data_IF_624732451701
#
_entry.id   IF_624732451701
#
_cell.length_a   1.000
_cell.length_b   1.000
_cell.length_c   1.000
_cell.angle_alpha   90.00
_cell.angle_beta   90.00
_cell.angle_gamma   90.00
#
_symmetry.space_group_name_H-M   'P 1'
#
loop_
_entity.id
_entity.type
_entity.pdbx_description
1 polymer ?
#
# COMPACT_ATOMS: atom_id res chain seq x y z
N UNK A 1 -9.01 23.66 -29.83
CA UNK A 1 -8.97 24.03 -28.60
C UNK A 1 -8.15 22.68 -28.13
N UNK A 2 -6.72 23.12 -27.50
CA UNK A 2 -6.19 22.17 -26.80
C UNK A 2 -6.54 22.77 -25.04
N UNK A 3 -6.67 22.33 -24.19
CA UNK A 3 -6.87 22.96 -22.66
C UNK A 3 -5.36 22.94 -22.24
N UNK A 4 -4.50 23.84 -22.68
CA UNK A 4 -3.19 23.83 -21.67
C UNK A 4 -3.70 23.77 -20.41
N UNK A 5 -4.36 23.23 -19.54
CA UNK A 5 -3.83 23.00 -18.04
C UNK A 5 -2.57 22.53 -17.77
N UNK A 6 -1.34 22.91 -17.54
CA UNK A 6 -0.27 21.89 -16.94
C UNK A 6 -1.12 21.86 -15.85
N UNK A 7 -1.22 20.79 -15.58
CA UNK A 7 -1.83 19.53 -14.35
C UNK A 7 -0.38 20.01 -13.41
N UNK A 8 -0.64 20.54 -12.12
CA UNK A 8 0.34 20.81 -11.45
C UNK A 8 0.96 19.28 -11.35
N UNK A 9 2.29 19.83 -10.87
CA UNK A 9 3.07 18.82 -10.07
C UNK A 9 2.58 17.47 -9.24
N UNK A 10 2.02 18.79 -8.03
CA UNK A 10 1.00 17.99 -6.97
C UNK A 10 -0.48 17.12 -7.35
N UNK A 11 -0.88 17.76 -8.41
CA UNK A 11 -1.93 17.07 -9.34
C UNK A 11 -1.84 15.40 -9.77
N UNK A 12 -0.27 15.72 -10.44
CA UNK A 12 -0.03 14.60 -11.24
C UNK A 12 0.80 13.63 -10.39
N UNK A 13 1.13 13.87 -8.82
CA UNK A 13 1.63 12.56 -8.04
C UNK A 13 0.36 12.47 -6.87
N UNK A 14 -1.05 13.33 -6.51
CA UNK A 14 -1.96 12.91 -6.32
C UNK A 14 -2.78 11.91 -7.01
N UNK A 15 -2.87 12.01 -8.56
CA UNK A 15 -3.41 10.90 -9.40
C UNK A 15 -2.72 9.51 -9.71
N UNK A 16 -1.03 9.59 -9.89
CA UNK A 16 -0.06 8.61 -9.00
C UNK A 16 0.01 7.64 -8.01
N UNK A 17 -0.38 8.72 -6.32
CA UNK A 17 -0.56 7.92 -5.59
C UNK A 17 -2.06 7.54 -5.51
N UNK A 18 -3.04 7.76 -6.17
CA UNK A 18 -4.21 7.36 -6.08
C UNK A 18 -4.45 6.34 -6.96
N UNK A 19 -3.48 5.87 -7.84
CA UNK A 19 -3.35 4.97 -8.97
C UNK A 19 -2.63 3.74 -8.32
N UNK A 20 -1.90 4.20 -7.02
CA UNK A 20 -0.86 3.05 -6.46
C UNK A 20 -2.03 2.79 -5.42
N UNK A 21 -3.23 3.23 -4.54
CA UNK A 21 -4.23 3.36 -3.47
C UNK A 21 -5.23 2.08 -4.44
N UNK A 22 -5.24 2.24 -5.64
CA UNK A 22 -6.08 1.38 -6.49
C UNK A 22 -5.77 0.25 -6.84
N UNK A 23 -4.66 -0.22 -6.56
CA UNK A 23 -3.89 -1.42 -6.63
C UNK A 23 -4.34 -2.41 -6.01
N UNK A 24 -4.70 -3.76 -6.15
CA UNK A 24 -5.20 -4.99 -6.12
C UNK A 24 -3.40 -5.38 -5.08
N UNK A 25 -4.20 -6.14 -3.74
CA UNK A 25 -3.03 -7.20 -3.09
C UNK A 25 -2.81 -8.07 -3.84
N UNK A 26 -3.29 -9.00 -4.70
CA UNK A 26 -2.61 -9.93 -5.72
C UNK A 26 -1.59 -9.41 -6.33
N UNK A 27 -1.59 -8.20 -6.81
CA UNK A 27 -0.61 -7.37 -7.70
C UNK A 27 0.70 -6.66 -6.49
N UNK A 28 0.67 -6.75 -5.49
CA UNK A 28 1.49 -6.48 -4.23
C UNK A 28 2.71 -7.26 -4.50
N UNK A 29 2.26 -8.63 -5.20
CA UNK A 29 3.51 -9.86 -5.12
C UNK A 29 3.45 -10.69 -3.67
N UNK A 30 2.53 -10.34 -2.42
CA UNK A 30 2.16 -10.99 -1.58
C UNK A 30 2.30 -12.33 -1.53
N UNK A 31 2.74 -12.95 -0.35
CA UNK A 31 2.19 -14.42 -0.22
C UNK A 31 1.20 -15.08 -0.74
N UNK A 32 0.85 -16.04 -1.16
CA UNK A 32 -0.64 -16.33 -1.52
C UNK A 32 -1.45 -16.54 -0.13
N UNK A 33 -0.54 -16.69 1.17
CA UNK A 33 -1.39 -17.41 2.64
C UNK A 33 -1.99 -15.64 2.68
N UNK A 34 -1.00 -14.64 2.84
CA UNK A 34 -0.88 -13.52 2.97
C UNK A 34 -2.31 -12.51 2.26
N UNK A 35 -2.27 -12.94 1.09
CA UNK A 35 -3.29 -12.30 0.48
C UNK A 35 -4.47 -13.09 0.86
N UNK A 36 -4.53 -14.09 0.77
CA UNK A 36 -5.89 -14.86 0.94
C UNK A 36 -6.66 -14.59 2.40
N UNK A 37 -5.67 -14.26 3.63
CA UNK A 37 -6.32 -13.63 4.70
C UNK A 37 -6.79 -12.18 4.43
N UNK A 38 -6.08 -11.44 3.96
CA UNK A 38 -6.72 -10.21 3.63
C UNK A 38 -7.91 -10.16 2.90
N UNK A 39 -7.73 -10.74 1.58
CA UNK A 39 -9.17 -10.77 0.76
C UNK A 39 -10.32 -11.68 2.06
N UNK A 40 -10.21 -12.08 2.87
CA UNK A 40 -10.80 -13.17 3.52
C UNK A 40 -11.42 -11.98 4.85
N UNK A 41 -10.73 -11.33 5.07
CA UNK A 41 -11.29 -9.79 5.88
C UNK A 41 -11.42 -8.81 4.82
N UNK A 42 -11.84 -8.77 3.47
CA UNK A 42 -12.32 -7.90 3.18
C UNK A 42 -11.34 -7.06 2.20
N UNK A 43 -9.81 -7.25 2.72
CA UNK A 43 -9.06 -6.28 2.45
C UNK A 43 -8.47 -6.80 0.98
N UNK A 44 -9.09 -6.22 -0.45
CA UNK A 44 -8.49 -6.55 -1.72
C UNK A 44 -7.92 -5.18 -2.17
N UNK A 45 -7.62 -4.30 -1.38
CA UNK A 45 -6.96 -3.39 -2.21
C UNK A 45 -5.95 -2.57 -1.29
N UNK A 46 -4.88 -1.98 -2.31
CA UNK A 46 -3.83 -1.32 -1.17
C UNK A 46 -4.57 0.09 -0.24
N UNK A 47 -5.47 0.42 -0.60
CA UNK A 47 -6.65 1.17 -0.39
C UNK A 47 -7.20 0.69 1.05
N UNK A 48 -7.94 -0.43 0.80
CA UNK A 48 -8.44 -0.99 2.67
C UNK A 48 -7.47 -1.76 3.03
N UNK A 49 -5.89 -2.17 2.74
CA UNK A 49 -4.88 -2.19 3.47
C UNK A 49 -4.46 -0.86 4.67
N UNK A 50 -4.54 0.07 3.95
CA UNK A 50 -4.13 0.82 4.45
C UNK A 50 -5.21 1.86 5.60
N UNK A 51 -6.57 1.59 5.06
CA UNK A 51 -7.60 1.49 6.29
C UNK A 51 -7.68 0.82 7.11
N UNK A 52 -7.29 -0.57 7.16
CA UNK A 52 -7.30 -1.39 8.00
C UNK A 52 -6.09 -1.29 9.11
N UNK A 53 -6.47 -1.24 10.34
CA UNK A 53 -5.26 -0.91 11.50
C UNK A 53 -4.63 -1.70 11.44
N UNK A 54 -3.28 -1.96 12.09
CA UNK A 54 -2.25 -3.25 12.97
C UNK A 54 -3.24 -4.19 13.72
N UNK A 55 -3.74 -3.12 14.97
CA UNK A 55 -4.62 -4.54 15.49
C UNK A 55 -5.52 -4.71 14.41
N UNK A 56 -6.32 -4.64 13.88
CA UNK A 56 -6.96 -5.55 13.21
C UNK A 56 -6.34 -6.80 12.22
N UNK A 57 -5.16 -6.19 11.67
CA UNK A 57 -4.83 -7.54 10.62
C UNK A 57 -3.98 -8.39 11.71
N UNK A 58 -3.24 -8.14 13.14
CA UNK A 58 -3.34 -8.98 14.41
C UNK A 58 -4.35 -10.16 14.88
N UNK A 59 -5.62 -9.16 14.47
CA UNK A 59 -6.17 -10.31 14.96
C UNK A 59 -6.86 -11.24 13.67
N UNK A 60 -6.63 -11.13 12.87
CA UNK A 60 -6.88 -12.17 11.42
C UNK A 60 -6.47 -13.62 11.92
N UNK A 61 -6.88 -14.76 12.23
CA UNK A 61 -6.53 -16.08 12.48
C UNK A 61 -5.48 -16.52 11.05
N UNK A 62 -4.26 -16.66 11.57
CA UNK A 62 -2.97 -16.90 10.46
C UNK A 62 -2.23 -15.79 10.07
N UNK A 63 -2.65 -14.85 10.68
CA UNK A 63 -2.32 -13.24 10.54
C UNK A 63 -0.79 -13.06 11.90
N UNK A 64 0.25 -13.21 11.07
CA UNK A 64 1.59 -13.14 11.97
C UNK A 64 2.89 -12.20 11.94
N UNK A 65 3.31 -11.72 12.52
CA UNK A 65 4.12 -10.98 12.62
C UNK A 65 5.38 -11.19 11.12
N UNK A 66 5.41 -12.28 10.32
CA UNK A 66 5.14 -12.24 9.76
C UNK A 66 5.10 -11.90 7.64
N UNK A 67 3.50 -12.25 8.05
CA UNK A 67 2.90 -11.99 7.10
C UNK A 67 2.42 -10.32 7.08
N UNK A 68 2.05 -9.49 8.21
CA UNK A 68 2.41 -8.31 8.53
C UNK A 68 3.58 -7.83 7.98
N UNK A 69 5.13 -8.31 8.50
CA UNK A 69 6.28 -7.66 7.71
C UNK A 69 5.73 -7.84 5.57
N UNK A 70 5.72 -8.69 5.50
CA UNK A 70 5.27 -9.07 3.96
C UNK A 70 4.26 -7.84 3.48
N UNK A 71 3.36 -7.38 4.34
CA UNK A 71 2.30 -6.49 3.42
C UNK A 71 2.94 -5.04 3.97
N UNK A 72 3.67 -4.51 4.87
CA UNK A 72 4.78 -3.40 5.09
C UNK A 72 5.58 -3.31 3.99
N UNK A 73 6.26 -4.57 3.80
CA UNK A 73 7.44 -5.05 2.57
C UNK A 73 6.71 -4.02 1.05
N UNK A 74 5.93 -5.19 1.41
CA UNK A 74 5.50 -4.16 -0.27
C UNK A 74 4.43 -2.67 0.22
N UNK A 75 4.13 -2.56 1.29
CA UNK A 75 3.37 -1.01 0.82
C UNK A 75 5.16 0.29 0.77
N UNK A 76 5.92 -0.37 1.66
CA UNK A 76 7.33 0.34 1.14
C UNK A 76 7.47 -0.02 -0.22
N UNK A 77 7.09 -0.85 -0.51
CA UNK A 77 8.03 -0.60 -2.58
C UNK A 77 7.11 -0.20 -3.14
N UNK A 78 5.71 0.31 -3.13
CA UNK A 78 5.05 1.16 -3.49
C UNK A 78 4.64 2.68 -2.47
N UNK A 79 5.99 2.55 -1.73
CA UNK A 79 6.11 4.19 -1.41
C UNK A 79 5.34 4.92 -0.49
N UNK A 80 4.39 3.44 -0.10
CA UNK A 80 3.59 4.11 1.86
C UNK A 80 4.18 3.57 2.76
N UNK A 81 4.36 4.65 3.36
CA UNK A 81 5.82 4.42 4.75
C UNK A 81 4.37 4.94 6.16
N UNK A 82 4.55 4.03 7.04
CA UNK A 82 4.60 4.20 8.45
C UNK A 82 4.69 5.30 8.87
N UNK A 83 3.62 6.26 9.20
CA UNK A 83 4.20 7.77 10.01
C UNK A 83 4.81 7.36 11.11
N UNK A 84 5.82 7.03 11.40
CA UNK A 84 7.04 7.10 12.46
C UNK A 84 8.32 6.44 12.18
N UNK A 85 8.32 5.73 10.81
CA UNK A 85 9.12 5.28 10.25
C UNK A 85 10.22 6.23 9.23
N UNK A 86 10.91 7.40 9.74
CA UNK A 86 11.42 8.06 9.01
C UNK A 86 12.45 7.44 7.86
N UNK A 87 11.78 7.53 6.59
CA UNK A 87 12.75 7.29 5.77
C UNK A 87 13.55 8.39 5.31
N UNK A 88 14.77 7.67 5.58
CA UNK A 88 16.17 8.34 4.55
C UNK A 88 15.73 8.25 3.60
N UNK A 89 15.29 9.06 3.05
CA UNK A 89 14.95 8.82 1.85
C UNK A 89 16.76 9.22 0.97
N UNK A 90 17.55 8.44 0.99
CA UNK A 90 18.65 8.24 0.11
C UNK A 90 18.30 8.40 -1.05
N UNK A 91 17.66 9.36 -1.94
CA UNK A 91 18.40 9.44 -3.11
C UNK A 91 19.11 8.95 -3.31
N UNK A 92 19.85 8.03 -3.60
CA UNK A 92 20.93 7.67 -4.68
C UNK A 92 20.56 7.34 -6.22
N UNK A 93 21.69 8.20 -6.59
CA UNK A 93 21.98 8.69 -7.83
C UNK A 93 21.52 7.44 -9.19
#
# INVERSE_FOLDING_TARGET
>A
MKTRIPLSQAEEDARLRRERLDLSIAEMGLSVRTTNCLEETGILTVRDLLNATPRRLLKISNFGEKTLDEVYDALELLGFFRPGRQVVTSKAH
#
